data_IF_623807935098
#
_entry.id   IF_623807935098
#
_cell.length_a   1.000
_cell.length_b   1.000
_cell.length_c   1.000
_cell.angle_alpha   90.00
_cell.angle_beta   90.00
_cell.angle_gamma   90.00
#
_symmetry.space_group_name_H-M   'P 1'
#
loop_
_entity.id
_entity.type
_entity.pdbx_description
1 polymer ?
#
# COMPACT_ATOMS: atom_id res chain seq x y z
N UNK A 1 -29.20 6.32 37.11
CA UNK A 1 -28.22 5.92 36.27
C UNK A 1 -28.62 4.61 35.67
N UNK A 2 -29.25 4.46 34.17
CA UNK A 2 -29.99 3.48 33.83
C UNK A 2 -29.22 2.05 33.39
N UNK A 3 -30.32 0.91 33.07
CA UNK A 3 -29.62 -0.28 33.06
C UNK A 3 -29.22 -0.54 31.67
N UNK A 4 -27.73 -0.56 32.08
CA UNK A 4 -27.06 -1.43 30.86
C UNK A 4 -27.46 -2.73 31.27
N UNK A 5 -28.02 -3.05 29.88
CA UNK A 5 -28.63 -4.53 30.29
C UNK A 5 -27.27 -5.63 30.81
N UNK A 6 -27.73 -6.48 31.64
CA UNK A 6 -26.81 -7.16 32.44
C UNK A 6 -26.24 -8.54 31.44
N UNK A 7 -24.91 -8.42 31.66
CA UNK A 7 -24.02 -9.19 31.03
C UNK A 7 -23.82 -10.44 30.76
N UNK A 8 -24.86 -10.85 32.16
CA UNK A 8 -25.83 -12.48 31.61
C UNK A 8 -26.54 -12.40 30.94
N UNK A 9 -27.48 -11.24 30.34
CA UNK A 9 -28.58 -11.98 29.65
C UNK A 9 -28.06 -11.27 27.71
N UNK A 10 -26.71 -10.69 27.61
CA UNK A 10 -25.79 -11.51 26.76
C UNK A 10 -26.02 -12.76 25.75
N UNK A 11 -26.42 -12.47 24.29
CA UNK A 11 -25.99 -14.11 23.75
C UNK A 11 -24.52 -13.98 24.47
N UNK A 12 -24.29 -15.68 24.02
CA UNK A 12 -23.30 -16.37 24.42
C UNK A 12 -22.11 -16.08 23.14
N UNK A 13 -22.32 -15.58 21.85
CA UNK A 13 -21.73 -15.64 20.40
C UNK A 13 -21.49 -13.99 20.60
N UNK A 14 -21.51 -13.47 21.36
CA UNK A 14 -21.68 -11.45 21.68
C UNK A 14 -20.93 -11.33 22.80
N UNK A 15 -20.58 -12.21 23.74
CA UNK A 15 -19.82 -12.06 25.20
C UNK A 15 -18.83 -11.57 24.69
N UNK A 16 -18.29 -10.29 25.72
CA UNK A 16 -16.63 -9.62 25.36
C UNK A 16 -15.95 -10.06 26.83
N UNK A 17 -14.89 -10.06 26.77
CA UNK A 17 -13.82 -10.14 28.11
C UNK A 17 -13.99 -9.47 28.61
N UNK A 18 -14.51 -8.05 28.38
CA UNK A 18 -15.42 -6.99 29.67
C UNK A 18 -16.71 -7.81 30.41
N UNK A 19 -17.53 -8.35 29.57
CA UNK A 19 -18.71 -9.01 29.92
C UNK A 19 -18.61 -9.87 31.15
N UNK A 20 -17.20 -10.86 30.58
CA UNK A 20 -17.05 -11.76 31.76
C UNK A 20 -16.50 -11.44 33.00
N UNK A 21 -15.56 -10.08 33.18
CA UNK A 21 -15.17 -9.28 34.25
C UNK A 21 -16.23 -8.99 34.83
N UNK A 22 -17.36 -8.46 34.43
CA UNK A 22 -18.80 -7.73 34.73
C UNK A 22 -19.72 -9.15 35.16
N UNK A 23 -19.70 -10.19 34.71
CA UNK A 23 -20.43 -11.54 35.48
C UNK A 23 -19.35 -11.53 36.82
N UNK A 24 -18.07 -12.02 36.71
CA UNK A 24 -17.58 -11.95 37.63
C UNK A 24 -17.59 -11.05 38.87
N UNK A 25 -17.45 -9.81 38.93
CA UNK A 25 -18.37 -8.65 39.46
C UNK A 25 -19.55 -9.00 40.52
N UNK A 26 -20.36 -9.19 39.76
CA UNK A 26 -21.92 -9.84 40.09
C UNK A 26 -22.04 -10.81 41.10
N UNK A 27 -21.04 -12.20 40.41
CA UNK A 27 -21.08 -13.29 41.19
C UNK A 27 -20.35 -13.61 42.76
N UNK A 28 -19.06 -12.41 42.39
CA UNK A 28 -18.20 -11.90 43.63
C UNK A 28 -19.14 -11.49 44.62
N UNK A 29 -20.22 -10.47 44.40
CA UNK A 29 -21.25 -9.59 45.06
C UNK A 29 -22.46 -10.45 45.78
N UNK A 30 -23.12 -11.53 44.97
CA UNK A 30 -23.43 -12.93 45.87
C UNK A 30 -22.88 -13.57 46.65
N UNK A 31 -21.34 -14.18 46.35
CA UNK A 31 -20.63 -14.61 47.61
C UNK A 31 -19.78 -13.99 49.28
N UNK A 32 -19.90 -12.57 48.96
CA UNK A 32 -19.82 -11.52 49.92
C UNK A 32 -21.13 -11.48 50.92
N UNK A 33 -21.99 -11.53 50.36
CA UNK A 33 -23.52 -11.76 51.00
C UNK A 33 -23.56 -12.85 51.63
N UNK A 34 -23.00 -14.22 51.10
CA UNK A 34 -23.23 -15.10 51.54
C UNK A 34 -21.97 -15.38 52.51
N UNK A 35 -21.04 -14.74 52.27
CA UNK A 35 -19.90 -14.83 53.63
C UNK A 35 -20.15 -14.17 54.96
N UNK A 36 -21.04 -12.90 54.32
CA UNK A 36 -21.31 -12.60 55.61
C UNK A 36 -22.78 -13.13 56.52
N UNK A 37 -23.04 -13.61 55.73
CA UNK A 37 -24.66 -14.55 56.53
C UNK A 37 -23.58 -15.72 57.11
N UNK A 38 -23.34 -16.58 56.23
CA UNK A 38 -22.90 -18.04 56.49
C UNK A 38 -21.19 -18.01 57.08
N UNK A 39 -20.54 -17.20 57.35
CA UNK A 39 -18.93 -17.33 57.42
C UNK A 39 -18.52 -18.07 55.91
N UNK A 40 -17.28 -17.81 55.69
CA UNK A 40 -16.18 -17.82 54.43
C UNK A 40 -16.07 -19.23 54.54
N UNK A 41 -16.04 -20.01 55.40
CA UNK A 41 -16.14 -21.95 55.43
C UNK A 41 -16.71 -22.19 54.82
N UNK A 42 -18.22 -21.50 54.47
CA UNK A 42 -19.30 -21.79 53.29
C UNK A 42 -19.25 -22.16 52.03
N UNK A 43 -17.69 -20.91 51.49
CA UNK A 43 -17.96 -20.76 50.09
C UNK A 43 -16.52 -21.44 49.97
N UNK A 44 -15.15 -21.89 50.72
CA UNK A 44 -14.13 -22.23 50.66
C UNK A 44 -13.78 -23.61 49.44
N UNK A 45 -14.57 -24.44 49.01
CA UNK A 45 -14.58 -25.33 48.08
C UNK A 45 -15.27 -24.97 47.35
N UNK A 46 -16.19 -24.02 46.90
CA UNK A 46 -16.80 -23.54 45.74
C UNK A 46 -15.83 -22.15 45.19
N UNK A 47 -15.33 -21.31 45.91
CA UNK A 47 -15.10 -20.26 45.43
C UNK A 47 -13.61 -20.93 43.98
N UNK A 48 -13.13 -21.62 44.11
CA UNK A 48 -11.84 -21.49 43.42
C UNK A 48 -12.27 -22.32 41.91
N UNK A 49 -13.58 -23.59 42.31
CA UNK A 49 -14.27 -23.72 41.34
C UNK A 49 -14.92 -22.92 39.92
N UNK A 50 -15.99 -21.75 40.90
CA UNK A 50 -16.39 -20.86 40.21
C UNK A 50 -15.21 -19.71 39.17
N UNK A 51 -14.05 -19.59 39.84
CA UNK A 51 -12.53 -19.15 39.26
C UNK A 51 -12.30 -19.62 38.51
N UNK A 52 -12.55 -20.70 38.71
CA UNK A 52 -11.81 -21.85 37.13
C UNK A 52 -12.88 -21.63 35.99
N UNK A 53 -14.07 -21.83 36.27
CA UNK A 53 -15.08 -21.62 35.68
C UNK A 53 -14.48 -20.26 34.49
N UNK A 54 -14.92 -19.04 35.40
CA UNK A 54 -14.71 -17.73 34.83
C UNK A 54 -13.50 -17.58 34.01
N UNK A 55 -12.39 -18.22 34.81
CA UNK A 55 -10.79 -18.37 33.93
C UNK A 55 -11.45 -19.51 32.41
N UNK A 56 -11.91 -20.31 32.15
CA UNK A 56 -12.43 -20.98 31.24
C UNK A 56 -13.16 -20.40 30.57
N UNK A 57 -14.09 -19.73 30.95
CA UNK A 57 -15.10 -18.66 29.71
C UNK A 57 -13.88 -17.54 29.42
N UNK A 58 -13.72 -16.80 29.87
CA UNK A 58 -12.37 -15.64 29.79
C UNK A 58 -11.44 -16.08 28.60
N UNK A 59 -11.05 -17.47 28.45
CA UNK A 59 -9.72 -18.10 27.43
C UNK A 59 -10.81 -18.09 26.15
N UNK A 60 -11.86 -18.94 26.36
CA UNK A 60 -12.99 -18.99 25.54
C UNK A 60 -13.54 -17.89 24.71
N UNK A 61 -13.95 -16.73 25.40
CA UNK A 61 -14.58 -15.28 24.79
C UNK A 61 -12.98 -14.88 23.98
N UNK A 62 -11.74 -14.56 24.68
CA UNK A 62 -10.76 -14.35 24.11
C UNK A 62 -10.22 -15.14 22.96
N UNK A 63 -10.32 -16.40 22.57
CA UNK A 63 -10.41 -17.12 21.55
C UNK A 63 -10.86 -16.55 20.39
N UNK A 64 -12.55 -16.40 20.80
CA UNK A 64 -13.73 -16.41 19.92
C UNK A 64 -13.59 -14.72 19.43
N UNK A 65 -12.76 -14.04 19.75
CA UNK A 65 -12.51 -12.80 19.35
C UNK A 65 -11.07 -12.80 17.72
N UNK A 66 -10.80 -14.17 17.75
CA UNK A 66 -10.40 -14.42 16.27
C UNK A 66 -11.03 -14.36 14.99
N UNK A 67 -12.00 -13.73 15.31
CA UNK A 67 -12.81 -12.98 14.19
C UNK A 67 -11.71 -12.11 13.56
N UNK A 68 -10.77 -11.68 13.61
CA UNK A 68 -10.30 -11.14 12.17
C UNK A 68 -9.46 -11.78 11.27
N UNK A 69 -9.18 -13.11 11.62
CA UNK A 69 -8.92 -14.09 10.31
C UNK A 69 -10.14 -14.10 9.68
N UNK A 70 -11.13 -14.64 10.22
CA UNK A 70 -13.05 -14.42 9.17
C UNK A 70 -13.00 -13.52 8.59
N UNK A 71 -13.01 -12.25 9.33
CA UNK A 71 -12.84 -10.84 8.33
C UNK A 71 -11.58 -10.47 7.32
N UNK A 72 -10.56 -10.95 7.23
CA UNK A 72 -9.62 -10.67 6.12
C UNK A 72 -10.31 -11.77 5.07
N UNK A 73 -10.48 -13.07 5.57
CA UNK A 73 -10.91 -13.41 4.73
C UNK A 73 -12.12 -13.14 4.25
N UNK A 74 -13.01 -12.82 4.73
CA UNK A 74 -14.40 -11.78 3.79
C UNK A 74 -13.55 -10.49 3.12
N UNK A 75 -12.54 -9.69 3.55
CA UNK A 75 -11.96 -8.43 3.11
C UNK A 75 -11.44 -9.34 1.62
N UNK A 76 -10.80 -9.94 1.65
CA UNK A 76 -10.10 -10.88 0.74
C UNK A 76 -10.96 -11.30 -0.64
N UNK A 77 -12.09 -12.22 -0.46
CA UNK A 77 -12.95 -12.46 -0.86
C UNK A 77 -13.89 -11.26 -2.04
N UNK A 78 -14.04 -10.53 -1.33
CA UNK A 78 -14.42 -9.03 -1.56
C UNK A 78 -13.66 -8.59 -2.51
N UNK A 79 -12.22 -8.18 -2.33
CA UNK A 79 -11.43 -7.94 -3.62
C UNK A 79 -11.24 -9.03 -4.43
N UNK A 80 -11.40 -10.17 -4.52
CA UNK A 80 -11.11 -11.08 -5.14
C UNK A 80 -12.38 -10.67 -6.14
N UNK A 81 -13.49 -10.91 -5.67
CA UNK A 81 -14.85 -10.56 -6.38
C UNK A 81 -14.26 -9.33 -7.12
N UNK A 82 -14.12 -8.05 -6.67
CA UNK A 82 -14.17 -6.81 -7.68
C UNK A 82 -12.74 -6.80 -8.94
N UNK A 83 -11.96 -7.74 -8.30
CA UNK A 83 -10.72 -7.95 -9.17
C UNK A 83 -11.47 -8.72 -10.71
N UNK A 84 -11.99 -9.40 -10.14
CA UNK A 84 -12.82 -10.72 -11.56
C UNK A 84 -13.94 -9.60 -12.23
N UNK A 85 -14.74 -8.87 -11.62
CA UNK A 85 -15.40 -7.77 -12.31
C UNK A 85 -14.66 -7.07 -12.90
N UNK A 86 -13.59 -6.64 -12.38
CA UNK A 86 -12.97 -5.88 -13.31
C UNK A 86 -12.13 -6.10 -14.46
N UNK A 87 -11.87 -6.88 -14.35
CA UNK A 87 -10.76 -8.18 -15.15
C UNK A 87 -12.15 -8.46 -16.34
N UNK A 88 -13.52 -8.98 -15.39
CA UNK A 88 -14.45 -9.10 -16.97
C UNK A 88 -15.21 -8.11 -17.61
N UNK A 89 -15.11 -7.05 -17.04
CA UNK A 89 -14.99 -5.55 -17.76
C UNK A 89 -13.76 -5.25 -18.73
N UNK A 90 -12.55 -5.51 -18.51
CA UNK A 90 -11.79 -5.14 -19.16
C UNK A 90 -11.84 -5.81 -20.86
N UNK A 91 -12.21 -7.72 -20.53
CA UNK A 91 -12.19 -8.12 -21.48
C UNK A 91 -13.55 -7.87 -22.26
N UNK A 92 -14.66 -7.39 -21.07
CA UNK A 92 -15.93 -7.01 -22.12
C UNK A 92 -15.51 -5.55 -23.30
N UNK A 93 -14.55 -4.50 -22.99
CA UNK A 93 -14.58 -3.51 -23.36
C UNK A 93 -13.30 -3.69 -24.44
N UNK A 94 -11.78 -4.56 -24.14
CA UNK A 94 -11.36 -5.18 -25.11
C UNK A 94 -11.87 -6.08 -26.38
N UNK A 95 -13.14 -6.50 -26.31
CA UNK A 95 -14.08 -7.61 -26.80
C UNK A 95 -14.62 -6.35 -28.39
N UNK A 96 -15.18 -5.18 -27.60
CA UNK A 96 -15.94 -4.41 -28.56
C UNK A 96 -15.04 -3.72 -29.34
N UNK A 97 -13.80 -3.25 -28.56
CA UNK A 97 -12.43 -2.07 -29.73
C UNK A 97 -12.30 -3.40 -30.63
N UNK A 98 -12.05 -5.15 -30.39
CA UNK A 98 -11.62 -5.57 -31.53
C UNK A 98 -13.37 -5.64 -32.69
N UNK A 99 -14.09 -5.72 -32.46
CA UNK A 99 -15.64 -5.84 -33.00
C UNK A 99 -15.32 -4.28 -33.99
N UNK A 100 -15.25 -3.23 -32.98
CA UNK A 100 -15.12 -1.88 -34.17
C UNK A 100 -13.74 -1.82 -35.28
N UNK A 101 -12.76 -2.30 -34.93
CA UNK A 101 -11.49 -2.36 -35.84
C UNK A 101 -12.45 -3.33 -36.93
N UNK A 102 -12.57 -4.40 -36.54
CA UNK A 102 -12.79 -5.41 -37.55
C UNK A 102 -14.13 -5.42 -38.65
N UNK A 103 -14.93 -4.34 -37.59
CA UNK A 103 -15.53 -3.43 -38.39
C UNK A 103 -15.40 -2.49 -39.75
N UNK A 104 -14.35 -1.74 -39.23
CA UNK A 104 -13.89 -0.75 -39.73
C UNK A 104 -13.19 -1.16 -40.86
N UNK A 105 -12.38 -2.19 -40.70
CA UNK A 105 -10.84 -3.12 -41.74
C UNK A 105 -12.09 -3.40 -42.38
N UNK A 106 -13.42 -4.09 -42.58
CA UNK A 106 -14.29 -4.70 -43.36
C UNK A 106 -14.96 -3.43 -44.23
N UNK A 107 -14.72 -2.25 -43.52
CA UNK A 107 -15.63 -0.70 -44.16
C UNK A 107 -14.68 -0.52 -45.56
N UNK A 108 -13.13 -0.43 -45.08
CA UNK A 108 -11.99 -0.61 -45.98
C UNK A 108 -11.63 -0.95 -46.90
N UNK A 109 -12.04 -2.39 -46.22
CA UNK A 109 -11.83 -3.62 -47.53
C UNK A 109 -12.78 -3.47 -48.84
N UNK A 110 -14.34 -3.41 -48.16
CA UNK A 110 -15.13 -3.26 -49.05
C UNK A 110 -15.12 -1.97 -49.87
N UNK A 111 -14.57 -0.67 -49.63
CA UNK A 111 -14.21 0.23 -50.18
C UNK A 111 -13.05 0.22 -51.31
N UNK A 112 -11.88 -0.35 -50.50
CA UNK A 112 -11.09 -0.70 -52.11
C UNK A 112 -11.75 -2.15 -52.81
N UNK A 113 -12.22 -2.46 -52.65
CA UNK A 113 -13.00 -3.50 -53.86
C UNK A 113 -13.94 -2.68 -54.77
N UNK A 114 -14.73 -1.48 -53.86
CA UNK A 114 -15.83 -0.91 -54.80
C UNK A 114 -14.46 -0.06 -55.61
N UNK A 115 -13.58 0.44 -55.48
CA UNK A 115 -12.34 1.47 -56.34
C UNK A 115 -11.82 0.73 -57.31
N UNK A 116 -11.59 -0.94 -57.02
CA UNK A 116 -11.28 -1.45 -58.00
C UNK A 116 -12.04 -1.93 -58.91
N UNK A 117 -13.18 -2.36 -58.54
CA UNK A 117 -14.49 -3.03 -59.38
C UNK A 117 -15.11 -1.52 -60.47
N UNK A 118 -15.42 -0.17 -59.96
CA UNK A 118 -14.93 1.39 -60.45
C UNK A 118 -13.48 0.96 -61.79
N UNK A 119 -12.10 1.10 -61.02
CA UNK A 119 -11.35 1.20 -61.92
C UNK A 119 -11.24 0.06 -63.13
N UNK A 120 -12.05 -1.52 -62.91
CA UNK A 120 -12.09 -1.94 -63.52
C UNK A 120 -12.96 -1.97 -64.68
N UNK A 121 -13.85 -1.08 -64.71
CA UNK A 121 -14.84 -0.66 -65.98
C UNK A 121 -14.59 0.40 -66.15
N UNK A 122 -13.66 1.41 -65.69
CA UNK A 122 -13.27 2.30 -66.21
C UNK A 122 -12.41 1.87 -67.57
N UNK A 123 -11.82 0.60 -67.37
CA UNK A 123 -10.54 0.42 -67.88
C UNK A 123 -11.15 -0.76 -69.51
N UNK A 124 -12.44 -1.04 -68.93
CA UNK A 124 -12.94 -1.82 -69.85
C UNK A 124 -13.73 -0.91 -70.95
N UNK A 125 -14.38 0.26 -70.59
CA UNK A 125 -14.77 1.10 -71.07
C UNK A 125 -13.70 1.52 -72.41
N UNK A 126 -12.63 1.84 -71.55
CA UNK A 126 -11.67 2.73 -72.25
C UNK A 126 -11.26 1.94 -73.31
N UNK A 127 -10.74 0.69 -73.26
CA UNK A 127 -10.27 -0.47 -74.17
C UNK A 127 -11.49 -0.28 -75.25
N UNK A 128 -12.79 -0.65 -74.90
CA UNK A 128 -13.77 -0.72 -75.68
C UNK A 128 -13.98 1.01 -76.80
N UNK A 129 -13.97 1.83 -76.13
CA UNK A 129 -13.57 3.01 -76.87
C UNK A 129 -12.62 3.54 -77.74
N UNK A 130 -11.24 3.06 -77.61
CA UNK A 130 -10.19 2.91 -78.05
C UNK A 130 -10.47 1.70 -79.41
N UNK A 131 -11.08 0.47 -79.16
CA UNK A 131 -11.59 0.15 -80.25
C UNK A 131 -12.21 -0.07 -81.42
N UNK A 132 -13.26 1.45 -80.79
CA UNK A 132 -14.25 1.85 -81.87
C UNK A 132 -14.13 3.40 -82.72
N UNK A 133 -12.68 3.73 -82.99
CA UNK A 133 -12.37 4.48 -83.31
C UNK A 133 -12.36 4.59 -85.09
N UNK A 134 -13.25 4.74 -85.59
CA UNK A 134 -13.61 5.23 -87.50
C UNK A 134 -14.21 6.57 -87.13
N UNK A 135 -14.02 7.17 -88.89
CA UNK A 135 -13.70 8.91 -88.78
C UNK A 135 -15.25 8.92 -88.08
N UNK A 136 -15.31 10.20 -87.56
CA UNK A 136 -16.54 11.03 -86.98
C UNK A 136 -17.25 11.54 -87.61
N UNK A 137 -18.88 11.78 -87.56
CA UNK A 137 -20.08 11.76 -88.42
C UNK A 137 -20.72 13.31 -87.64
N UNK A 138 -21.50 14.28 -88.25
CA UNK A 138 -22.49 15.42 -87.71
C UNK A 138 -22.96 14.52 -87.08
N UNK A 139 -24.00 13.41 -86.38
CA UNK A 139 -24.19 13.05 -84.83
C UNK A 139 -23.34 13.05 -84.01
N UNK A 140 -21.79 12.89 -83.99
CA UNK A 140 -21.50 13.41 -82.67
C UNK A 140 -21.22 14.90 -82.50
N UNK A 141 -21.53 15.82 -83.06
CA UNK A 141 -21.76 17.07 -82.46
C UNK A 141 -23.04 17.18 -81.47
N UNK A 142 -24.16 16.58 -81.97
CA UNK A 142 -25.05 16.27 -81.07
C UNK A 142 -25.45 15.12 -80.10
N UNK A 143 -24.03 14.05 -80.32
CA UNK A 143 -23.52 13.20 -78.84
C UNK A 143 -22.78 14.24 -77.76
N UNK A 144 -22.09 14.99 -78.38
CA UNK A 144 -20.87 15.85 -77.83
C UNK A 144 -22.17 16.64 -76.83
N UNK A 145 -22.71 17.33 -77.56
CA UNK A 145 -23.64 18.38 -76.71
C UNK A 145 -24.67 17.38 -75.48
N UNK A 146 -25.30 16.28 -75.84
CA UNK A 146 -25.84 15.07 -75.02
C UNK A 146 -24.29 14.56 -73.89
N UNK A 147 -23.20 14.22 -74.30
CA UNK A 147 -22.30 14.42 -73.02
C UNK A 147 -21.90 15.54 -72.39
N UNK A 148 -21.85 16.35 -72.73
CA UNK A 148 -21.58 17.68 -71.94
C UNK A 148 -23.12 17.75 -71.25
N UNK A 149 -24.14 17.74 -71.41
CA UNK A 149 -25.36 17.49 -70.37
C UNK A 149 -25.23 16.54 -69.33
N UNK A 150 -24.50 15.37 -69.51
CA UNK A 150 -24.20 14.52 -68.48
C UNK A 150 -23.26 14.74 -67.61
N UNK A 151 -21.93 15.36 -68.18
CA UNK A 151 -20.73 15.99 -67.84
C UNK A 151 -21.24 16.76 -66.70
N UNK A 152 -22.37 17.83 -67.07
CA UNK A 152 -23.00 19.18 -65.77
C UNK A 152 -23.97 18.11 -65.28
N UNK A 153 -24.31 17.20 -65.67
CA UNK A 153 -25.05 16.31 -63.74
C UNK A 153 -24.24 15.56 -63.23
N UNK A 154 -22.80 15.13 -63.54
CA UNK A 154 -22.14 14.48 -62.73
C UNK A 154 -21.28 15.77 -61.73
N UNK A 155 -20.65 16.73 -62.79
CA UNK A 155 -20.69 18.02 -61.84
C UNK A 155 -21.58 18.64 -60.89
N UNK A 156 -22.66 18.28 -60.90
CA UNK A 156 -23.74 18.89 -60.30
C UNK A 156 -23.89 18.03 -59.08
N UNK A 157 -23.74 16.70 -59.30
CA UNK A 157 -23.82 15.45 -58.02
C UNK A 157 -22.51 15.84 -57.44
N UNK A 158 -21.24 15.73 -58.19
CA UNK A 158 -19.74 15.89 -57.53
C UNK A 158 -20.02 17.30 -56.32
N UNK A 159 -20.48 18.36 -56.94
CA UNK A 159 -20.70 19.68 -56.09
C UNK A 159 -21.87 19.49 -55.03
N UNK A 160 -23.20 18.42 -55.11
CA UNK A 160 -23.37 18.47 -53.78
C UNK A 160 -22.80 17.46 -52.74
N UNK A 161 -22.35 16.42 -53.44
CA UNK A 161 -21.10 15.77 -52.18
C UNK A 161 -20.06 16.43 -51.33
N UNK A 162 -19.84 17.28 -52.72
CA UNK A 162 -18.87 18.09 -51.87
C UNK A 162 -19.18 18.68 -50.86
N UNK A 163 -20.39 19.73 -50.99
CA UNK A 163 -20.89 20.87 -49.84
C UNK A 163 -21.67 19.83 -48.91
N UNK A 164 -21.94 18.37 -49.17
CA UNK A 164 -22.22 17.61 -47.95
C UNK A 164 -21.05 17.48 -47.13
N UNK A 165 -19.78 16.93 -47.80
CA UNK A 165 -18.71 16.97 -46.97
C UNK A 165 -18.11 17.98 -46.40
N UNK A 166 -18.56 19.12 -46.41
CA UNK A 166 -18.16 19.91 -46.00
C UNK A 166 -18.63 20.30 -44.92
N UNK A 167 -20.32 20.14 -45.23
CA UNK A 167 -21.08 20.82 -43.79
C UNK A 167 -20.90 19.06 -42.59
N UNK A 168 -20.49 17.84 -42.88
CA UNK A 168 -20.33 17.17 -42.42
C UNK A 168 -18.73 17.39 -41.27
N UNK A 169 -17.82 18.17 -42.47
CA UNK A 169 -16.38 18.61 -41.73
C UNK A 169 -17.08 19.24 -40.64
N UNK A 170 -17.75 20.42 -41.11
CA UNK A 170 -18.07 21.23 -40.41
C UNK A 170 -18.83 20.92 -38.98
N UNK A 171 -19.73 19.78 -38.76
CA UNK A 171 -20.42 19.00 -37.94
C UNK A 171 -19.61 18.63 -36.76
N UNK A 172 -18.52 18.01 -37.92
CA UNK A 172 -17.49 16.78 -36.47
C UNK A 172 -16.78 18.10 -36.39
N UNK A 173 -16.01 19.05 -36.86
CA UNK A 173 -15.29 20.27 -36.56
C UNK A 173 -16.17 20.32 -34.80
N UNK A 174 -17.33 20.88 -35.05
CA UNK A 174 -18.49 21.53 -33.56
C UNK A 174 -18.09 19.95 -32.50
N UNK A 175 -18.34 18.77 -32.81
CA UNK A 175 -18.19 17.79 -32.13
C UNK A 175 -17.02 17.87 -31.57
N UNK A 176 -15.97 17.20 -32.17
CA UNK A 176 -14.48 17.68 -31.70
C UNK A 176 -14.25 19.28 -30.61
N UNK A 177 -14.89 19.95 -30.77
CA UNK A 177 -14.75 21.41 -30.13
C UNK A 177 -15.51 20.93 -28.42
N UNK A 178 -16.73 20.54 -28.98
CA UNK A 178 -17.71 20.04 -27.73
C UNK A 178 -16.46 19.04 -27.03
N UNK A 179 -16.44 17.89 -27.38
CA UNK A 179 -15.42 16.76 -27.33
C UNK A 179 -14.09 17.82 -26.11
N UNK A 180 -13.55 18.41 -27.00
CA UNK A 180 -12.25 18.76 -26.08
C UNK A 180 -12.23 19.69 -24.31
N UNK A 181 -13.64 20.50 -24.88
CA UNK A 181 -14.14 21.49 -23.84
C UNK A 181 -14.76 20.10 -22.34
N UNK A 182 -15.14 19.22 -22.97
CA UNK A 182 -15.60 17.77 -21.57
C UNK A 182 -14.34 17.59 -21.37
N UNK A 183 -13.03 17.23 -22.27
CA UNK A 183 -11.62 16.60 -21.81
C UNK A 183 -11.43 17.95 -20.77
N UNK A 184 -11.09 19.25 -21.16
CA UNK A 184 -10.80 20.07 -20.19
C UNK A 184 -11.43 20.19 -18.95
N UNK A 185 -12.79 20.02 -19.03
CA UNK A 185 -13.51 20.25 -17.78
C UNK A 185 -13.19 19.06 -16.81
N UNK A 186 -12.81 17.77 -17.42
CA UNK A 186 -12.77 16.72 -16.35
C UNK A 186 -11.16 16.80 -16.16
N UNK A 187 -10.30 17.34 -16.91
CA UNK A 187 -8.99 17.76 -16.63
C UNK A 187 -9.02 18.22 -15.29
N UNK A 188 -9.48 19.66 -15.02
CA UNK A 188 -9.97 20.29 -14.17
C UNK A 188 -10.11 19.90 -12.95
N UNK A 189 -11.75 19.20 -12.82
CA UNK A 189 -11.73 18.13 -11.90
C UNK A 189 -10.96 17.36 -11.37
N UNK A 190 -9.57 16.59 -12.37
CA UNK A 190 -9.15 15.39 -12.05
C UNK A 190 -7.92 16.63 -10.84
N UNK A 191 -7.48 17.77 -11.56
CA UNK A 191 -6.22 18.01 -11.26
C UNK A 191 -6.72 18.88 -9.21
N UNK A 192 -8.50 19.05 -9.48
CA UNK A 192 -8.59 19.56 -8.34
C UNK A 192 -8.92 18.73 -7.12
N UNK A 193 -9.09 17.22 -7.43
CA UNK A 193 -9.21 15.72 -6.76
C UNK A 193 -7.90 15.71 -6.25
N UNK A 194 -6.72 16.07 -7.34
CA UNK A 194 -5.21 15.40 -6.80
C UNK A 194 -4.88 16.21 -5.79
N UNK A 195 -5.32 17.95 -5.69
CA UNK A 195 -4.83 18.41 -4.52
C UNK A 195 -5.61 18.03 -3.30
N UNK A 196 -6.78 17.69 -3.30
CA UNK A 196 -7.69 17.55 -2.15
C UNK A 196 -7.05 16.03 -1.37
N UNK A 197 -6.68 15.06 -2.30
CA UNK A 197 -6.07 14.00 -1.94
C UNK A 197 -4.88 14.30 -1.71
N UNK A 198 -3.66 14.93 -2.16
CA UNK A 198 -2.43 15.84 -1.39
C UNK A 198 -3.01 15.91 -0.18
N UNK A 199 -3.92 17.00 0.00
CA UNK A 199 -4.27 17.34 1.36
C UNK A 199 -4.60 17.09 2.52
N UNK A 200 -5.28 15.70 2.40
CA UNK A 200 -5.74 14.56 3.07
C UNK A 200 -4.83 13.72 3.54
N UNK A 201 -3.84 13.37 2.30
CA UNK A 201 -2.53 12.37 2.62
C UNK A 201 -1.35 13.15 3.70
N UNK A 202 -1.30 14.65 3.72
CA UNK A 202 -0.83 15.35 4.63
C UNK A 202 -1.06 15.41 6.00
N UNK A 203 -2.13 15.68 5.63
CA UNK A 203 -3.83 15.60 6.81
C UNK A 203 -3.18 14.38 7.77
N UNK A 204 -3.59 12.97 7.65
CA UNK A 204 -3.16 12.04 7.91
C UNK A 204 -1.73 11.70 8.29
N UNK A 205 -0.81 12.18 7.51
CA UNK A 205 0.98 12.02 7.93
C UNK A 205 1.14 13.21 9.71
N UNK A 206 0.33 14.20 9.27
CA UNK A 206 0.54 14.82 10.66
C UNK A 206 -0.27 13.92 11.89
N UNK A 207 -1.30 13.99 11.86
CA UNK A 207 -2.34 13.36 12.39
C UNK A 207 -1.52 11.80 13.02
N UNK A 208 -0.98 11.01 12.16
CA UNK A 208 -0.04 9.84 12.41
C UNK A 208 0.96 10.67 13.09
N UNK A 209 1.94 11.27 13.14
CA UNK A 209 3.25 12.12 13.65
C UNK A 209 2.45 12.24 15.40
N UNK A 210 1.13 12.87 15.50
CA UNK A 210 1.27 13.28 16.58
C UNK A 210 0.67 12.24 17.58
N UNK A 211 -0.62 11.61 16.68
CA UNK A 211 -0.67 10.24 17.36
C UNK A 211 0.76 9.44 17.80
N UNK A 212 1.72 9.22 17.33
CA UNK A 212 3.01 8.66 17.60
C UNK A 212 3.75 9.43 18.75
N UNK A 213 3.59 10.64 18.64
CA UNK A 213 4.36 11.36 19.71
C UNK A 213 3.66 11.34 21.38
N UNK A 214 2.30 11.05 21.02
CA UNK A 214 0.90 10.72 21.64
C UNK A 214 1.57 9.66 22.83
N UNK A 215 1.83 8.48 21.89
CA UNK A 215 1.74 6.97 22.37
C UNK A 215 3.46 7.25 22.99
N UNK A 216 4.47 8.02 23.03
CA UNK A 216 5.97 8.11 23.32
C UNK A 216 5.53 8.80 24.91
N UNK A 217 5.05 9.43 24.69
CA UNK A 217 4.16 10.26 26.08
C UNK A 217 3.93 9.62 27.25
N UNK A 218 3.14 8.67 26.63
CA UNK A 218 2.29 7.47 27.61
C UNK A 218 3.12 6.75 28.38
N UNK A 219 3.58 6.33 27.67
CA UNK A 219 5.16 5.36 27.39
C UNK A 219 5.81 5.71 28.63
N UNK A 220 6.65 7.06 28.51
CA UNK A 220 7.65 7.86 29.32
C UNK A 220 6.67 8.03 30.86
N UNK A 221 5.19 8.62 30.57
CA UNK A 221 5.02 8.51 31.85
C UNK A 221 4.35 7.27 32.83
N UNK A 222 4.23 6.42 31.40
CA UNK A 222 4.11 4.83 32.44
C UNK A 222 5.07 4.24 33.46
N UNK A 223 6.26 4.61 32.25
CA UNK A 223 7.88 3.95 32.96
C UNK A 223 8.14 4.73 34.03
N UNK A 224 7.97 6.33 34.08
CA UNK A 224 8.29 6.97 35.25
C UNK A 224 7.30 6.94 36.84
N UNK A 225 6.23 6.67 36.22
CA UNK A 225 5.29 6.03 37.52
C UNK A 225 5.47 4.91 38.10
N UNK A 226 5.78 3.57 36.93
CA UNK A 226 6.78 2.30 37.55
C UNK A 226 8.01 2.70 37.90
N UNK A 227 8.71 3.41 38.07
CA UNK A 227 10.07 3.55 38.71
C UNK A 227 9.51 4.18 39.96
N UNK A 228 8.77 5.42 40.35
CA UNK A 228 8.18 5.88 41.28
C UNK A 228 7.30 4.59 42.21
N UNK A 229 6.47 3.67 41.55
CA UNK A 229 5.94 2.62 42.41
C UNK A 229 7.02 2.05 42.75
N UNK A 230 8.44 1.54 42.42
CA UNK A 230 9.47 0.71 42.72
C UNK A 230 10.11 1.63 44.29
N UNK A 231 10.32 2.56 43.79
CA UNK A 231 10.58 3.43 44.65
C UNK A 231 10.24 3.36 46.33
N UNK A 232 8.90 4.26 45.91
CA UNK A 232 8.24 3.99 47.25
C UNK A 232 7.91 2.30 47.83
N UNK A 233 7.82 1.02 47.35
CA UNK A 233 8.13 0.08 47.24
C UNK A 233 9.55 -0.11 48.35
N UNK A 234 10.46 -0.03 48.08
CA UNK A 234 12.03 0.30 48.49
C UNK A 234 11.86 0.91 49.64
N UNK A 235 10.91 1.89 49.91
CA UNK A 235 11.16 2.35 50.88
C UNK A 235 10.16 2.26 51.97
N UNK A 236 9.14 1.46 51.67
CA UNK A 236 8.61 0.90 52.39
C UNK A 236 9.07 -0.43 53.40
N UNK A 237 9.46 -1.36 52.48
CA UNK A 237 10.25 -2.11 53.09
C UNK A 237 11.80 -1.89 53.65
N UNK A 238 12.11 -0.55 53.84
CA UNK A 238 13.30 0.03 54.86
C UNK A 238 12.71 0.34 56.06
N UNK A 239 11.54 0.90 56.33
CA UNK A 239 10.60 1.83 57.25
C UNK A 239 10.11 0.34 57.60
N UNK A 240 9.90 -0.93 57.73
CA UNK A 240 9.44 -2.37 57.67
C UNK A 240 10.66 -2.71 58.79
N UNK A 241 11.58 -2.66 57.98
CA UNK A 241 13.21 -3.37 58.70
C UNK A 241 13.69 -2.37 59.82
N UNK A 242 13.48 -1.44 59.65
CA UNK A 242 13.78 -0.31 60.97
C UNK A 242 12.93 -0.14 61.95
N UNK A 243 11.56 -0.77 61.78
CA UNK A 243 10.46 -0.63 62.61
C UNK A 243 10.77 -1.98 63.55
N UNK A 244 11.08 -3.21 62.69
CA UNK A 244 11.55 -4.77 63.26
C UNK A 244 12.52 -4.52 64.09
N UNK A 245 13.72 -3.60 63.83
CA UNK A 245 15.03 -3.03 64.21
C UNK A 245 14.50 -2.62 65.77
N UNK A 246 14.05 -1.36 65.66
CA UNK A 246 13.22 -0.67 66.81
C UNK A 246 12.45 -1.79 67.93
N UNK A 247 11.99 -2.39 67.45
CA UNK A 247 10.94 -3.42 68.51
C UNK A 247 11.62 -4.50 69.27
N UNK A 248 13.16 -4.90 68.00
CA UNK A 248 14.23 -5.81 68.86
C UNK A 248 15.19 -4.83 69.75
N UNK A 249 15.03 -3.86 69.72
CA UNK A 249 15.76 -3.05 70.72
C UNK A 249 14.93 -2.47 71.82
N UNK A 250 13.75 -3.03 72.31
CA UNK A 250 13.31 -3.02 73.62
C UNK A 250 13.73 -3.79 74.69
N UNK A 251 14.34 -3.46 75.11
CA UNK A 251 14.34 -4.72 76.82
C UNK A 251 12.83 -4.30 77.58
N UNK A 252 12.54 -5.95 77.83
CA UNK A 252 11.81 -5.71 78.97
C UNK A 252 11.95 -4.69 79.65
N UNK A 253 11.12 -3.16 79.46
CA UNK A 253 10.89 -1.87 80.45
C UNK A 253 9.76 -2.54 81.63
N UNK A 254 10.38 -3.10 82.70
CA UNK A 254 9.60 -3.07 84.16
C UNK A 254 9.25 -1.26 84.44
N UNK A 255 8.28 -1.15 84.80
CA UNK A 255 6.79 -0.45 85.19
C UNK A 255 7.74 0.71 86.36
N UNK A 256 8.86 1.11 86.27
CA UNK A 256 9.29 1.80 87.21
C UNK A 256 11.04 2.65 86.81
N UNK A 257 10.89 3.76 87.21
CA UNK A 257 11.82 4.90 87.13
C UNK A 257 12.22 5.73 86.15
N UNK A 258 12.52 6.79 86.59
CA UNK A 258 12.32 8.08 85.82
C UNK A 258 12.80 8.42 84.61
N UNK A 259 12.82 9.70 84.16
CA UNK A 259 13.29 10.54 82.77
C UNK A 259 14.90 10.07 82.86
N UNK A 260 14.93 10.49 81.88
CA UNK A 260 16.80 10.61 81.82
C UNK A 260 16.46 12.03 80.23
N UNK A 261 17.12 13.01 80.16
CA UNK A 261 17.32 13.87 79.32
C UNK A 261 18.07 13.74 77.52
N UNK A 262 17.89 14.82 76.87
CA UNK A 262 18.32 14.26 75.51
C UNK A 262 19.46 14.69 75.33
N UNK A 263 20.43 13.88 74.48
CA UNK A 263 21.70 14.52 74.20
C UNK A 263 21.78 15.23 72.59
N UNK A 264 22.90 16.23 72.81
CA UNK A 264 22.90 17.13 72.03
C UNK A 264 23.29 16.92 70.44
N UNK A 265 23.61 17.71 69.57
CA UNK A 265 23.79 17.22 68.02
C UNK A 265 25.19 18.04 68.00
N UNK A 266 26.33 16.14 67.93
CA UNK A 266 27.05 16.70 67.40
C UNK A 266 28.23 15.09 67.49
N UNK A 267 27.25 14.59 66.16
CA UNK A 267 27.99 13.12 65.64
C UNK A 267 27.84 12.97 63.87
N UNK A 268 26.85 14.24 63.12
CA UNK A 268 26.79 13.75 62.29
C UNK A 268 27.85 14.82 61.01
N UNK A 269 28.88 13.72 60.98
CA UNK A 269 30.01 14.75 60.03
C UNK A 269 31.34 13.72 59.66
N UNK A 270 30.87 12.48 59.98
CA UNK A 270 32.29 11.25 59.16
C UNK A 270 31.42 10.18 59.13
N UNK A 271 30.64 9.81 57.91
CA UNK A 271 30.53 9.06 56.98
C UNK A 271 30.16 9.30 55.74
N UNK A 272 31.19 10.19 55.17
CA UNK A 272 31.52 10.45 53.80
C UNK A 272 32.52 10.04 53.55
N UNK A 273 32.92 9.23 53.30
CA UNK A 273 34.64 8.28 52.84
C UNK A 273 34.34 6.63 52.61
N UNK A 274 33.39 6.10 51.97
CA UNK A 274 33.37 4.84 51.73
C UNK A 274 32.84 4.70 50.23
N UNK A 275 33.29 5.45 49.42
CA UNK A 275 33.15 5.31 47.54
C UNK A 275 34.69 4.68 47.02
N UNK A 276 34.85 3.49 47.96
CA UNK A 276 36.62 3.22 47.65
C UNK A 276 36.27 1.71 47.45
N UNK A 277 35.75 0.82 47.00
CA UNK A 277 35.92 -0.50 46.22
C UNK A 277 35.33 -0.78 45.36
N UNK A 278 35.94 -0.43 44.43
CA UNK A 278 35.21 -1.10 42.85
C UNK A 278 36.36 -1.19 41.70
N UNK A 279 36.44 -2.91 41.72
CA UNK A 279 37.88 -3.37 40.91
C UNK A 279 37.42 -2.60 39.66
N UNK A 280 38.91 -2.01 39.10
CA UNK A 280 38.73 -1.43 37.72
C UNK A 280 39.08 -2.30 36.68
N UNK A 281 38.61 -3.86 36.28
CA UNK A 281 38.77 -4.35 35.86
C UNK A 281 37.36 -5.29 35.52
N UNK A 282 35.90 -4.87 36.03
CA UNK A 282 34.97 -5.53 36.28
C UNK A 282 34.44 -5.06 34.68
N UNK A 283 34.44 -6.62 34.26
CA UNK A 283 33.77 -6.65 32.45
C UNK A 283 32.09 -5.71 32.42
N UNK A 284 31.05 -6.09 33.37
CA UNK A 284 29.41 -5.72 34.00
C UNK A 284 29.83 -3.75 34.40
N UNK A 285 30.70 -3.51 34.47
CA UNK A 285 30.79 -2.10 34.32
C UNK A 285 30.14 -1.23 33.60
N UNK A 286 28.83 -0.38 33.99
CA UNK A 286 28.33 0.55 32.77
C UNK A 286 29.37 1.47 32.07
N UNK A 287 30.20 1.24 31.52
CA UNK A 287 30.85 1.92 30.27
C UNK A 287 30.72 3.68 30.29
N UNK A 288 29.25 3.68 30.52
CA UNK A 288 28.70 4.90 30.05
C UNK A 288 27.97 5.25 31.25
N UNK A 289 27.67 6.95 31.09
CA UNK A 289 26.83 7.07 32.11
C UNK A 289 25.64 6.85 31.56
N UNK A 290 24.37 7.38 32.24
CA UNK A 290 22.86 7.05 32.37
C UNK A 290 22.89 8.21 31.31
N UNK A 291 23.29 9.59 31.49
CA UNK A 291 23.34 10.76 30.62
C UNK A 291 24.10 10.43 29.26
N UNK A 292 25.05 10.00 28.98
CA UNK A 292 25.33 9.64 27.71
C UNK A 292 24.53 8.60 26.88
N UNK A 293 24.36 7.64 27.54
CA UNK A 293 23.16 6.80 27.20
C UNK A 293 21.99 7.78 26.36
N UNK A 294 21.74 8.47 27.41
CA UNK A 294 20.30 9.41 26.93
C UNK A 294 20.55 10.45 25.76
N UNK A 295 21.81 10.42 25.43
CA UNK A 295 22.28 11.75 24.61
C UNK A 295 22.93 10.60 22.90
N UNK A 296 23.27 9.24 23.90
CA UNK A 296 23.93 8.67 22.27
C UNK A 296 22.36 8.02 21.90
N UNK A 297 21.47 8.42 22.53
CA UNK A 297 20.22 7.74 22.12
C UNK A 297 19.31 8.94 21.62
N UNK A 298 19.42 10.48 21.77
CA UNK A 298 19.17 11.00 21.06
C UNK A 298 19.10 11.84 20.01
N UNK A 299 20.72 11.17 19.65
CA UNK A 299 21.52 11.54 18.58
C UNK A 299 21.21 10.35 17.75
N UNK A 300 21.13 9.47 17.94
CA UNK A 300 20.34 7.99 17.67
C UNK A 300 19.22 8.25 16.48
N UNK A 301 18.28 8.98 17.51
CA UNK A 301 16.99 9.58 17.22
C UNK A 301 17.13 10.21 15.91
N UNK A 302 17.48 11.39 16.26
CA UNK A 302 18.03 12.44 15.34
C UNK A 302 18.45 11.93 14.10
N UNK A 303 19.44 11.20 13.88
CA UNK A 303 20.03 10.54 12.69
C UNK A 303 19.09 9.54 11.90
N UNK A 304 18.34 8.54 12.43
CA UNK A 304 16.96 8.18 12.42
C UNK A 304 15.96 9.14 11.21
N UNK A 305 15.39 10.24 11.90
CA UNK A 305 14.56 10.86 11.22
C UNK A 305 15.45 11.97 10.00
N UNK A 306 16.65 11.68 10.07
CA UNK A 306 17.39 12.32 9.00
C UNK A 306 18.00 11.30 7.70
N UNK A 307 17.94 10.35 7.58
CA UNK A 307 18.34 8.90 7.36
C UNK A 307 16.44 8.56 6.70
N UNK A 308 15.71 8.78 7.10
CA UNK A 308 14.28 8.85 6.67
C UNK A 308 13.66 9.80 5.91
N UNK A 309 14.11 11.37 5.63
CA UNK A 309 13.74 12.40 4.90
C UNK A 309 14.71 12.10 4.02
N UNK A 310 16.36 11.91 3.88
CA UNK A 310 16.91 11.41 3.04
C UNK A 310 16.71 10.49 1.54
N UNK A 311 16.18 9.63 2.59
CA UNK A 311 15.78 8.22 1.63
C UNK A 311 14.22 8.65 1.49
N UNK A 312 13.76 8.83 1.31
CA UNK A 312 11.99 10.04 1.01
C UNK A 312 12.50 10.62 -0.31
N UNK A 313 13.62 11.72 0.06
CA UNK A 313 13.91 12.46 -0.93
C UNK A 313 14.79 11.86 -2.08
N UNK A 314 15.78 10.63 -1.80
CA UNK A 314 15.85 9.75 -2.85
C UNK A 314 15.31 8.87 -3.58
N UNK A 315 13.88 8.40 -2.74
CA UNK A 315 12.87 8.10 -3.49
C UNK A 315 12.44 8.93 -4.50
N UNK A 316 11.80 10.23 -4.31
CA UNK A 316 11.67 11.05 -5.03
C UNK A 316 12.12 11.71 -6.28
N UNK A 317 13.92 11.45 -6.14
CA UNK A 317 14.51 11.71 -7.34
C UNK A 317 14.70 10.79 -8.23
N UNK A 318 14.75 9.37 -7.58
CA UNK A 318 14.84 7.92 -8.71
C UNK A 318 13.11 8.12 -9.12
N UNK A 319 12.39 8.15 -8.71
CA UNK A 319 10.97 8.26 -9.45
C UNK A 319 10.24 9.31 -10.48
N UNK A 320 11.35 10.35 -10.03
CA UNK A 320 11.82 11.80 -11.36
C UNK A 320 12.18 11.67 -12.59
N UNK A 321 13.70 10.78 -12.50
CA UNK A 321 14.35 10.05 -13.52
C UNK A 321 13.34 9.43 -13.84
N UNK A 322 12.32 8.18 -13.47
CA UNK A 322 11.97 7.48 -14.27
C UNK A 322 10.66 7.96 -15.21
N UNK A 323 10.28 8.94 -14.48
CA UNK A 323 9.40 9.77 -15.11
C UNK A 323 9.72 10.58 -16.51
N UNK A 324 11.19 11.39 -16.15
CA UNK A 324 11.68 11.94 -17.61
C UNK A 324 12.09 11.12 -18.48
N UNK A 325 12.32 9.44 -18.19
CA UNK A 325 12.89 8.90 -19.38
C UNK A 325 11.93 8.56 -20.32
N UNK A 326 10.46 8.89 -19.79
CA UNK A 326 9.12 8.20 -20.87
C UNK A 326 8.58 9.35 -21.62
N UNK A 327 9.22 10.27 -21.64
CA UNK A 327 8.48 11.31 -22.21
C UNK A 327 9.23 12.39 -23.57
N UNK A 328 10.31 11.50 -24.19
CA UNK A 328 10.97 11.52 -25.50
C UNK A 328 10.63 10.88 -26.26
N UNK A 329 9.42 11.04 -27.39
CA UNK A 329 9.80 10.61 -28.90
C UNK A 329 9.98 11.59 -29.96
N UNK A 330 10.92 11.27 -30.52
CA UNK A 330 11.16 12.05 -31.94
C UNK A 330 12.52 12.21 -32.64
N UNK A 331 12.36 11.62 -33.64
CA UNK A 331 12.70 10.55 -34.65
C UNK A 331 14.07 11.52 -35.42
N UNK A 332 15.35 10.31 -35.74
CA UNK A 332 16.07 9.77 -36.94
C UNK A 332 17.65 10.84 -37.03
N UNK A 333 18.18 10.39 -37.81
CA UNK A 333 19.30 9.17 -37.53
C UNK A 333 20.90 10.00 -38.10
N UNK A 334 21.84 9.37 -37.06
CA UNK A 334 22.90 9.33 -37.38
C UNK A 334 24.39 9.77 -36.27
N UNK A 335 25.56 8.56 -36.66
CA UNK A 335 26.43 8.29 -35.75
C UNK A 335 27.17 9.14 -35.27
N UNK A 336 27.06 9.95 -34.00
CA UNK A 336 28.66 10.51 -33.74
C UNK A 336 29.39 9.97 -32.29
N UNK A 337 30.31 9.52 -32.47
CA UNK A 337 31.67 8.44 -31.53
C UNK A 337 31.49 9.75 -30.03
N UNK A 338 30.70 9.59 -28.75
CA UNK A 338 32.14 9.88 -27.57
C UNK A 338 31.73 8.78 -26.78
N UNK A 339 32.67 8.15 -26.63
CA UNK A 339 33.14 7.50 -25.33
C UNK A 339 33.10 7.86 -24.22
N UNK A 340 31.99 7.68 -23.09
CA UNK A 340 31.83 7.95 -21.68
C UNK A 340 31.74 6.90 -21.39
N UNK A 341 32.60 5.60 -20.42
CA UNK A 341 32.54 4.14 -20.03
C UNK A 341 31.56 5.10 -18.57
N UNK A 342 30.37 4.82 -18.66
CA UNK A 342 29.62 4.41 -17.07
C UNK A 342 28.53 3.16 -17.27
N UNK A 343 29.36 2.33 -16.51
CA UNK A 343 28.57 1.16 -16.41
C UNK A 343 26.98 0.98 -16.20
N UNK A 344 25.88 1.43 -17.32
CA UNK A 344 24.64 1.19 -17.00
C UNK A 344 24.24 -0.48 -18.01
N UNK A 345 24.03 -1.59 -17.43
CA UNK A 345 23.34 -2.46 -17.85
C UNK A 345 22.83 -2.47 -19.70
N UNK A 346 22.89 -1.94 -20.83
CA UNK A 346 21.87 -2.18 -22.07
C UNK A 346 21.35 -3.26 -21.82
N UNK A 347 19.88 -3.14 -21.48
CA UNK A 347 18.95 -3.96 -21.98
C UNK A 347 19.36 -5.01 -22.89
N UNK A 348 19.89 -6.33 -22.91
CA UNK A 348 20.23 -7.30 -23.12
C UNK A 348 18.80 -7.59 -24.06
N UNK A 349 19.72 -7.88 -25.75
CA UNK A 349 18.26 -8.19 -26.58
C UNK A 349 17.64 -9.22 -25.80
N UNK A 350 16.10 -8.79 -26.29
CA UNK A 350 15.24 -10.12 -25.84
C UNK A 350 15.69 -11.20 -26.45
N UNK A 351 16.53 -11.36 -27.38
CA UNK A 351 16.73 -12.60 -27.93
C UNK A 351 17.97 -13.60 -27.63
N UNK A 352 19.24 -12.72 -27.19
CA UNK A 352 20.11 -12.73 -26.54
C UNK A 352 19.67 -13.74 -24.74
N UNK A 353 18.79 -12.69 -24.39
CA UNK A 353 18.44 -13.23 -23.54
C UNK A 353 17.42 -14.88 -23.54
N UNK A 354 16.95 -14.54 -23.86
CA UNK A 354 16.50 -16.03 -24.62
C UNK A 354 17.24 -17.38 -24.97
N UNK A 355 18.07 -17.00 -25.98
CA UNK A 355 19.40 -17.96 -26.09
C UNK A 355 19.76 -18.18 -25.19
N UNK A 356 20.87 -17.41 -23.84
CA UNK A 356 21.38 -17.36 -22.74
C UNK A 356 20.63 -18.27 -21.85
N UNK A 357 19.17 -17.79 -21.79
CA UNK A 357 18.80 -17.57 -20.35
C UNK A 357 18.35 -19.20 -20.29
N UNK A 358 17.16 -19.33 -21.39
CA UNK A 358 16.68 -20.48 -21.67
C UNK A 358 16.88 -21.63 -22.64
N UNK A 359 17.50 -20.91 -23.68
CA UNK A 359 18.21 -22.15 -24.59
C UNK A 359 19.11 -23.14 -24.67
N UNK A 360 20.30 -21.77 -24.19
CA UNK A 360 21.55 -22.72 -23.49
C UNK A 360 21.39 -23.58 -22.67
N UNK A 361 21.05 -23.51 -21.68
CA UNK A 361 20.87 -24.36 -20.33
C UNK A 361 20.21 -26.07 -21.01
N UNK A 362 19.21 -25.72 -21.60
CA UNK A 362 18.14 -26.82 -22.30
C UNK A 362 18.51 -27.45 -23.22
N UNK A 363 20.04 -26.60 -24.42
CA UNK A 363 20.61 -27.60 -24.77
C UNK A 363 22.08 -28.22 -24.17
N UNK A 364 22.60 -27.78 -23.07
CA UNK A 364 23.74 -28.34 -22.43
C UNK A 364 22.88 -29.34 -21.81
N UNK A 365 21.88 -29.19 -21.36
CA UNK A 365 20.99 -30.96 -20.65
C UNK A 365 20.43 -31.86 -21.46
N UNK A 366 20.80 -31.62 -23.02
CA UNK A 366 20.58 -32.29 -23.97
C UNK A 366 18.55 -32.64 -23.94
N UNK A 367 18.21 -31.52 -23.54
CA UNK A 367 16.50 -31.95 -23.52
C UNK A 367 15.98 -31.23 -24.95
N UNK A 368 16.94 -30.76 -26.03
CA UNK A 368 16.09 -30.16 -27.14
C UNK A 368 16.76 -31.49 -28.10
N UNK A 369 16.54 -32.14 -28.78
CA UNK A 369 16.95 -33.45 -29.71
C UNK A 369 17.60 -32.35 -30.85
N UNK A 370 18.37 -32.96 -31.79
CA UNK A 370 18.87 -32.23 -32.90
C UNK A 370 18.37 -31.51 -34.10
N UNK A 371 18.23 -30.38 -33.51
CA UNK A 371 18.03 -29.55 -34.74
C UNK A 371 18.73 -28.56 -35.05
N UNK A 372 19.56 -28.87 -35.91
CA UNK A 372 20.34 -27.90 -37.03
C UNK A 372 20.95 -26.09 -36.29
N UNK A 373 19.92 -25.87 -36.05
CA UNK A 373 19.49 -24.67 -36.02
C UNK A 373 20.25 -24.02 -34.89
N UNK A 374 20.52 -24.97 -34.27
CA UNK A 374 21.19 -25.38 -32.60
C UNK A 374 22.68 -25.26 -32.76
N UNK A 375 22.95 -25.47 -33.72
CA UNK A 375 24.48 -26.00 -33.60
C UNK A 375 25.92 -25.34 -33.30
N UNK A 376 25.39 -23.67 -33.14
CA UNK A 376 26.11 -22.50 -33.22
C UNK A 376 26.35 -22.64 -31.39
N UNK A 377 25.39 -22.51 -30.92
CA UNK A 377 25.32 -22.59 -29.79
C UNK A 377 25.75 -23.82 -29.08
N UNK A 378 25.67 -24.81 -29.45
CA UNK A 378 26.94 -26.07 -29.17
C UNK A 378 28.25 -25.84 -29.17
N UNK A 379 28.85 -25.41 -30.21
CA UNK A 379 30.09 -24.82 -30.60
C UNK A 379 30.92 -23.89 -29.84
N UNK A 380 29.88 -22.65 -28.82
CA UNK A 380 29.85 -22.06 -28.35
C UNK A 380 30.46 -22.60 -26.94
N UNK A 381 29.23 -23.74 -26.07
CA UNK A 381 29.75 -24.25 -24.91
C UNK A 381 31.03 -24.92 -25.43
N UNK A 382 30.91 -25.60 -26.30
CA UNK A 382 32.44 -26.62 -26.21
C UNK A 382 33.95 -25.63 -26.31
N UNK A 383 34.10 -24.69 -26.70
CA UNK A 383 35.00 -23.74 -26.22
C UNK A 383 35.21 -22.82 -24.76
N UNK A 384 34.52 -23.08 -24.02
CA UNK A 384 34.55 -22.94 -22.94
C UNK A 384 35.19 -24.24 -21.72
#
# INVERSE_FOLDING_TARGET
MEESGSALEKNVADLTVMDVYDIAAVVGQEFERIIDQYGCEALSRLMPKVVRVLEILEVMVSRSSIGPETEELRLELDKLRLERTDRLEKEKRHRKELELVEDVWRGEAQDLLSQIAQLQEENKSLLTNMSNKDPMSEEDLQRHEGMTERERQVMKKLKEVVDKQRDEIRAKDRELTLKNEDIEALQQQQSRLMKINHDLRHKISVVESQGKALIEQKVELEASAQARGQEVGALRQEVARLRERLQGELPARNPDEAAPQPPSPAEEALCEEEMGGLDPQDPNRPRFTLQELRDVLHERNELKSKVFLLQEELTYYRSDETENETVTPSPSPSPELRTRSRSSAQPESGIKRLIFTAIMPMVAAGLIPDDPTLQPIRRLISLV
#
